data_IF_992705742901
#
_entry.id   IF_992705742901
#
_cell.length_a   1.000
_cell.length_b   1.000
_cell.length_c   1.000
_cell.angle_alpha   90.00
_cell.angle_beta   90.00
_cell.angle_gamma   90.00
#
_symmetry.space_group_name_H-M   'P 1'
#
loop_
_entity.id
_entity.type
_entity.pdbx_description
1 polymer ?
#
# COMPACT_ATOMS: atom_id res chain seq x y z
N UNK A 1 -18.16 -11.98 -7.45
CA UNK A 1 -17.50 -11.32 -6.15
C UNK A 1 -16.46 -10.89 -6.51
N UNK A 2 -15.61 -9.74 -6.36
CA UNK A 2 -13.92 -9.33 -6.36
C UNK A 2 -13.16 -10.59 -6.34
N UNK A 3 -12.25 -10.97 -6.69
CA UNK A 3 -10.88 -11.82 -6.57
C UNK A 3 -10.21 -11.19 -5.32
N UNK A 4 -9.93 -10.23 -5.44
CA UNK A 4 -8.71 -9.47 -4.67
C UNK A 4 -9.59 -7.77 -4.32
N UNK A 5 -9.38 -7.88 -2.87
CA UNK A 5 -9.66 -6.67 -1.97
C UNK A 5 -8.25 -5.62 -1.66
N UNK A 6 -7.85 -4.76 -2.08
CA UNK A 6 -6.68 -3.74 -2.54
C UNK A 6 -7.26 -2.05 -1.33
N UNK A 7 -6.70 -2.07 -0.02
CA UNK A 7 -6.94 -0.94 0.67
C UNK A 7 -5.99 0.02 0.23
N UNK A 8 -7.05 1.23 -0.09
CA UNK A 8 -6.34 2.43 -0.22
C UNK A 8 -5.98 3.81 0.47
N UNK A 9 -4.70 4.03 0.98
CA UNK A 9 -4.34 4.74 1.86
C UNK A 9 -3.83 6.62 0.81
N UNK A 10 -4.95 7.19 1.27
CA UNK A 10 -4.65 8.47 0.64
C UNK A 10 -2.75 9.28 1.24
N UNK A 11 -2.75 10.68 0.62
CA UNK A 11 -1.69 11.52 1.29
C UNK A 11 -2.15 12.27 2.50
N UNK A 12 -0.89 12.82 2.66
CA UNK A 12 -1.36 13.92 4.13
C UNK A 12 -2.44 15.30 4.13
N UNK A 13 -3.16 15.50 4.63
CA UNK A 13 -4.03 16.46 4.14
C UNK A 13 -5.53 16.24 3.16
N UNK A 14 -5.31 14.79 2.27
CA UNK A 14 -6.07 13.74 1.63
C UNK A 14 -7.39 13.32 2.32
N UNK A 15 -8.01 12.74 1.24
CA UNK A 15 -9.23 11.68 1.77
C UNK A 15 -9.31 10.51 0.80
N UNK A 16 -10.20 9.73 1.43
CA UNK A 16 -10.20 8.76 0.38
C UNK A 16 -11.55 9.47 -1.03
N UNK A 17 -12.20 10.23 -0.61
CA UNK A 17 -12.74 10.83 -2.21
C UNK A 17 -11.43 11.58 -3.16
N UNK A 18 -10.23 12.31 -2.00
CA UNK A 18 -9.28 12.73 -3.29
C UNK A 18 -8.48 11.80 -3.83
N UNK A 19 -8.24 10.78 -2.82
CA UNK A 19 -7.52 9.50 -3.25
C UNK A 19 -8.21 8.85 -4.68
N UNK A 20 -9.56 8.78 -4.31
CA UNK A 20 -10.12 8.04 -5.66
C UNK A 20 -10.17 9.10 -6.95
N UNK A 21 -10.33 10.07 -7.01
CA UNK A 21 -9.84 11.10 -7.99
C UNK A 21 -8.97 10.95 -8.50
N UNK A 22 -7.73 11.20 -7.59
CA UNK A 22 -5.60 11.11 -8.04
C UNK A 22 -6.03 9.75 -8.87
N UNK A 23 -6.39 8.39 -8.63
CA UNK A 23 -6.44 7.39 -8.83
C UNK A 23 -7.13 6.60 -9.96
N UNK A 24 -7.98 7.76 -10.52
CA UNK A 24 -8.78 7.33 -11.47
C UNK A 24 -8.27 6.73 -12.98
N UNK A 25 -7.20 7.15 -13.24
CA UNK A 25 -6.61 6.57 -14.52
C UNK A 25 -5.88 5.32 -14.60
N UNK A 26 -5.15 5.07 -13.28
CA UNK A 26 -4.95 4.16 -12.73
C UNK A 26 -5.97 2.69 -12.09
N UNK A 27 -6.79 3.43 -11.53
CA UNK A 27 -8.27 2.73 -11.56
C UNK A 27 -8.44 1.91 -12.62
N UNK A 28 -8.58 2.78 -13.83
CA UNK A 28 -9.18 1.99 -15.09
C UNK A 28 -8.47 1.32 -15.92
N UNK A 29 -7.25 0.79 -15.63
CA UNK A 29 -6.15 -0.02 -15.67
C UNK A 29 -6.14 -1.07 -14.69
N UNK A 30 -6.14 -1.48 -13.69
CA UNK A 30 -6.78 -2.25 -12.81
C UNK A 30 -7.46 -3.31 -13.06
N UNK A 31 -7.16 -4.34 -12.80
CA UNK A 31 -8.56 -5.57 -13.24
C UNK A 31 -10.07 -5.34 -12.58
N UNK A 32 -10.22 -5.86 -13.09
CA UNK A 32 -11.83 -6.05 -12.71
C UNK A 32 -12.34 -6.32 -11.63
N UNK A 33 -11.27 -8.05 -11.29
CA UNK A 33 -11.66 -8.69 -9.96
C UNK A 33 -10.64 -7.80 -9.19
N UNK A 34 -10.19 -6.91 -9.02
CA UNK A 34 -9.97 -6.25 -7.76
C UNK A 34 -10.60 -4.78 -6.83
N UNK A 35 -11.41 -5.16 -6.29
CA UNK A 35 -11.78 -3.73 -5.30
C UNK A 35 -11.06 -3.04 -4.75
N UNK A 36 -11.36 -1.60 -4.95
CA UNK A 36 -10.57 -0.50 -4.57
C UNK A 36 -11.22 -0.20 -3.38
N UNK A 37 -10.81 0.02 -2.14
CA UNK A 37 -11.33 0.33 -0.83
C UNK A 37 -10.56 1.32 -0.47
N UNK A 38 -11.41 2.38 -0.30
CA UNK A 38 -10.64 3.91 -0.13
C UNK A 38 -11.53 4.28 1.42
N UNK A 39 -10.46 4.56 1.82
CA UNK A 39 -10.73 4.97 3.28
C UNK A 39 -10.26 5.96 3.69
N UNK A 40 -10.76 7.13 4.90
CA UNK A 40 -10.32 7.87 5.17
C UNK A 40 -9.20 8.00 6.49
N UNK A 41 -8.26 8.60 6.99
CA UNK A 41 -7.87 8.66 7.86
C UNK A 41 -8.34 9.11 9.30
N UNK A 42 -7.70 8.82 9.94
CA UNK A 42 -8.55 9.22 11.65
C UNK A 42 -7.52 10.93 11.11
N UNK A 43 -9.46 11.29 12.05
CA UNK A 43 -9.33 13.07 11.69
C UNK A 43 -8.16 13.89 12.10
N UNK A 44 -7.49 14.81 12.02
CA UNK A 44 -6.37 15.20 12.70
C UNK A 44 -7.16 16.22 13.37
N UNK A 45 -7.84 17.09 12.53
CA UNK A 45 -8.88 18.09 12.63
C UNK A 45 -10.50 18.30 12.29
N UNK A 46 -11.40 18.53 12.31
CA UNK A 46 -12.19 18.83 11.62
C UNK A 46 -12.50 19.54 9.99
N UNK A 47 -12.13 17.89 9.24
CA UNK A 47 -12.15 18.13 7.90
C UNK A 47 -11.03 17.80 7.26
N UNK A 48 -9.83 17.60 8.58
CA UNK A 48 -8.27 17.67 7.95
C UNK A 48 -8.26 15.91 8.59
N UNK A 49 -7.76 15.04 7.42
CA UNK A 49 -7.24 13.58 6.99
C UNK A 49 -5.63 13.54 6.95
N UNK A 50 -5.42 12.97 8.10
CA UNK A 50 -4.13 11.97 7.99
C UNK A 50 -3.25 11.05 8.85
N UNK A 51 -2.44 10.55 8.51
CA UNK A 51 -2.33 8.92 9.22
C UNK A 51 -1.22 9.65 10.78
N UNK A 52 -0.67 10.63 10.71
CA UNK A 52 -0.13 11.64 11.41
C UNK A 52 0.55 12.77 11.30
N UNK A 53 0.45 13.47 12.41
CA UNK A 53 1.04 14.96 12.52
C UNK A 53 2.67 14.82 11.99
N UNK A 54 3.25 15.94 12.15
CA UNK A 54 4.91 16.50 12.19
C UNK A 54 5.26 15.36 13.56
N UNK A 55 6.41 15.24 13.59
CA UNK A 55 6.83 14.47 14.75
C UNK A 55 6.03 12.96 15.24
N UNK A 56 5.52 12.49 13.76
CA UNK A 56 5.07 10.88 14.39
C UNK A 56 3.89 11.08 15.50
N UNK A 57 3.38 12.47 15.51
CA UNK A 57 1.89 12.50 16.32
C UNK A 57 0.97 12.04 15.88
N UNK A 58 -0.04 10.77 16.63
CA UNK A 58 -1.20 10.12 16.26
C UNK A 58 -0.50 9.00 15.45
N UNK A 59 0.45 8.63 15.57
CA UNK A 59 1.01 6.94 14.54
C UNK A 59 0.24 6.31 15.54
N UNK A 60 -0.15 6.05 16.75
CA UNK A 60 -0.32 5.03 17.74
C UNK A 60 -2.02 4.89 17.46
N UNK A 61 -2.47 5.92 17.23
CA UNK A 61 -3.86 5.57 16.81
C UNK A 61 -4.05 4.99 15.42
N UNK A 62 -2.99 5.93 14.87
CA UNK A 62 -2.88 5.18 13.45
C UNK A 62 -2.88 3.88 13.25
N UNK A 63 -2.17 3.16 13.65
CA UNK A 63 -1.49 1.58 14.19
C UNK A 63 -2.61 1.04 14.05
N UNK A 64 -3.22 1.17 15.27
CA UNK A 64 -4.49 0.75 15.96
C UNK A 64 -5.89 0.44 15.16
N UNK A 65 -5.86 1.30 14.66
CA UNK A 65 -6.96 1.52 13.85
C UNK A 65 -7.04 0.45 12.51
N UNK A 66 -5.45 0.56 12.15
CA UNK A 66 -4.88 -0.16 10.96
C UNK A 66 -4.88 -1.66 11.17
N UNK A 67 -4.49 -2.39 12.39
CA UNK A 67 -4.73 -3.37 12.96
C UNK A 67 -6.15 -4.01 13.92
N UNK A 68 -7.42 -3.07 13.85
CA UNK A 68 -8.86 -3.27 13.72
C UNK A 68 -9.41 -3.34 12.35
N UNK A 69 -8.99 -2.52 11.42
CA UNK A 69 -9.41 -2.67 9.93
C UNK A 69 -9.26 -3.88 9.72
N UNK A 70 -7.69 -4.35 9.89
CA UNK A 70 -7.16 -5.26 8.75
C UNK A 70 -7.41 -7.18 9.22
N UNK A 71 -7.86 -6.84 10.63
CA UNK A 71 -7.89 -8.02 12.19
C UNK A 71 -9.32 -8.31 11.80
N UNK A 72 -10.64 -7.31 12.24
CA UNK A 72 -12.07 -7.37 12.35
C UNK A 72 -12.76 -7.04 10.87
N UNK A 73 -11.95 -6.81 10.03
CA UNK A 73 -13.09 -6.04 8.76
C UNK A 73 -12.92 -7.73 7.80
N UNK A 74 -14.10 -7.46 6.51
CA UNK A 74 -13.28 -7.90 5.35
C UNK A 74 -12.25 -8.36 5.25
N UNK A 75 -11.71 -9.45 4.63
CA UNK A 75 -9.89 -9.38 4.08
C UNK A 75 -9.56 -8.61 3.38
N UNK A 76 -8.57 -8.18 3.49
CA UNK A 76 -7.67 -7.51 2.38
C UNK A 76 -6.80 -8.23 2.07
N UNK A 77 -6.75 -7.60 0.95
CA UNK A 77 -5.54 -9.30 0.14
C UNK A 77 -4.10 -8.02 0.01
N UNK A 78 -4.41 -6.63 -0.23
CA UNK A 78 -3.24 -5.95 -0.33
C UNK A 78 -3.47 -4.52 -0.08
N UNK A 79 -2.06 -3.71 -0.10
CA UNK A 79 -2.30 -2.18 0.28
C UNK A 79 -1.84 -1.50 -0.67
N UNK A 80 -2.49 -0.22 -1.22
CA UNK A 80 -1.79 0.83 -2.11
C UNK A 80 -1.89 1.95 -0.95
N UNK A 81 -0.81 2.82 -1.26
CA UNK A 81 -0.59 3.81 -0.71
C UNK A 81 0.02 5.00 -1.55
N UNK A 82 -0.51 6.28 -1.39
CA UNK A 82 0.04 7.62 -1.98
C UNK A 82 0.54 8.85 -1.03
N UNK A 83 2.25 8.49 -1.20
CA UNK A 83 2.66 9.98 -0.37
C UNK A 83 3.07 9.54 1.35
N UNK A 84 2.04 9.99 2.03
CA UNK A 84 2.30 9.32 3.52
C UNK A 84 1.35 7.95 3.29
N UNK A 85 0.47 8.06 2.64
CA UNK A 85 -0.08 6.76 2.70
C UNK A 85 0.58 5.74 2.49
N UNK A 86 1.72 5.95 1.11
CA UNK A 86 3.08 4.60 0.99
C UNK A 86 3.77 4.93 1.89
N UNK A 87 3.75 5.85 2.82
CA UNK A 87 4.91 5.84 4.31
C UNK A 87 4.00 4.78 4.82
N UNK A 88 3.23 4.56 5.38
CA UNK A 88 2.15 3.91 6.09
C UNK A 88 2.05 2.51 5.64
N UNK A 89 1.64 2.20 4.11
CA UNK A 89 2.24 0.89 3.82
C UNK A 89 3.49 0.31 3.79
N UNK A 90 4.27 1.15 3.62
CA UNK A 90 6.08 0.65 4.25
C UNK A 90 6.03 0.38 5.58
N UNK A 91 5.43 0.65 7.00
CA UNK A 91 5.10 0.89 8.05
C UNK A 91 4.75 -0.49 8.54
N UNK A 92 3.16 -0.92 7.72
CA UNK A 92 2.40 -1.84 7.83
C UNK A 92 3.27 -3.09 7.21
N UNK A 93 3.53 -3.12 6.16
CA UNK A 93 4.64 -4.44 5.42
C UNK A 93 5.03 -4.72 6.75
N UNK A 94 6.34 -3.59 7.03
CA UNK A 94 6.96 -3.84 8.69
C UNK A 94 6.06 -4.55 9.82
N UNK A 95 5.55 -4.16 10.04
CA UNK A 95 4.45 -4.79 11.40
C UNK A 95 3.46 -6.15 11.07
N UNK A 96 3.70 -6.04 9.78
CA UNK A 96 3.43 -7.66 9.25
C UNK A 96 4.86 -8.94 9.71
N UNK A 97 5.84 -8.22 9.12
CA UNK A 97 6.72 -9.43 9.32
C UNK A 97 7.08 -9.14 10.93
N UNK A 98 6.84 -8.22 11.77
CA UNK A 98 7.89 -8.21 12.80
C UNK A 98 6.67 -9.41 13.64
N UNK A 99 6.96 -10.66 14.13
CA UNK A 99 6.32 -11.04 14.66
C UNK A 99 6.18 -11.32 16.45
N UNK A 100 4.98 -11.51 17.34
CA UNK A 100 3.89 -12.31 16.61
C UNK A 100 3.01 -10.73 16.06
N UNK A 101 2.29 -10.50 14.55
CA UNK A 101 1.90 -10.04 13.87
C UNK A 101 0.51 -10.54 13.81
N UNK A 102 -0.87 -9.50 13.92
CA UNK A 102 -2.40 -9.57 13.90
C UNK A 102 -2.11 -9.20 12.39
N UNK A 103 -1.58 -8.57 11.64
CA UNK A 103 -1.49 -8.16 9.99
C UNK A 103 -1.09 -9.34 9.00
N UNK A 104 -2.23 -9.52 7.94
CA UNK A 104 -2.00 -9.92 7.12
C UNK A 104 -3.09 -9.43 6.07
N UNK A 105 -1.62 -9.09 4.58
CA UNK A 105 -1.79 -8.87 3.30
C UNK A 105 -1.21 -9.57 2.72
N UNK A 106 -1.10 -9.83 1.10
CA UNK A 106 -0.20 -10.64 0.50
C UNK A 106 0.96 -9.78 -0.40
N UNK A 107 0.41 -8.42 -0.66
CA UNK A 107 1.24 -7.06 -1.61
C UNK A 107 1.00 -6.02 -1.16
N UNK A 108 2.16 -5.40 -1.43
CA UNK A 108 1.86 -3.84 -1.82
C UNK A 108 2.44 -2.89 -2.25
N UNK A 109 1.72 -1.70 -3.06
CA UNK A 109 2.28 -1.03 -3.99
C UNK A 109 2.18 0.76 -2.84
N UNK A 110 3.33 1.30 -3.55
CA UNK A 110 3.89 2.41 -2.88
C UNK A 110 3.78 3.46 -3.68
N UNK A 111 3.61 4.63 -4.02
CA UNK A 111 3.59 5.69 -5.05
C UNK A 111 3.76 7.02 -4.07
N UNK A 112 5.47 7.23 -4.26
CA UNK A 112 5.97 8.63 -3.68
C UNK A 112 5.82 8.68 -2.33
N UNK A 113 5.95 7.29 -1.87
CA UNK A 113 6.71 7.03 -0.52
C UNK A 113 7.91 7.06 0.06
N UNK A 114 8.17 7.08 1.28
CA UNK A 114 9.76 7.58 1.81
C UNK A 114 9.30 6.69 3.14
N UNK A 115 10.89 6.32 3.94
CA UNK A 115 10.57 5.53 5.31
C UNK A 115 10.34 6.26 6.07
N UNK A 116 10.10 6.07 7.61
CA UNK A 116 9.96 6.34 8.54
C UNK A 116 11.34 7.10 9.17
N UNK A 117 10.81 8.54 9.50
CA UNK A 117 12.68 9.14 10.40
C UNK A 117 12.60 8.60 12.06
N UNK A 118 11.38 8.16 12.26
CA UNK A 118 11.45 8.36 13.84
C UNK A 118 12.51 6.99 14.27
N UNK A 119 13.40 6.89 15.10
CA UNK A 119 14.38 5.96 15.58
C UNK A 119 13.48 4.53 15.98
N UNK A 120 12.59 4.62 16.64
CA UNK A 120 11.51 3.40 16.90
C UNK A 120 11.25 2.80 15.82
N UNK A 121 11.01 3.28 15.16
CA UNK A 121 10.63 2.58 13.48
C UNK A 121 11.81 1.86 13.09
N UNK A 122 13.13 2.34 13.34
CA UNK A 122 14.04 1.43 12.77
C UNK A 122 14.39 0.07 12.97
N UNK A 123 14.25 -0.35 14.47
CA UNK A 123 13.79 -1.40 14.18
C UNK A 123 12.80 -2.48 13.34
N UNK A 124 11.99 -1.84 12.51
CA UNK A 124 11.30 -2.65 11.88
C UNK A 124 11.44 -2.84 10.99
N UNK A 125 12.63 -1.86 10.20
CA UNK A 125 12.99 -2.73 9.33
C UNK A 125 15.21 -2.93 8.63
N UNK A 126 15.13 -3.73 10.46
CA UNK A 126 16.28 -4.47 10.61
C UNK A 126 16.58 -5.37 9.35
N UNK A 127 15.73 -6.45 8.84
CA UNK A 127 16.01 -6.91 7.90
C UNK A 127 14.69 -6.77 6.37
N UNK A 128 15.36 -7.11 5.40
CA UNK A 128 14.72 -6.92 4.03
C UNK A 128 13.21 -6.82 3.99
N UNK A 129 12.21 -6.78 4.06
CA UNK A 129 10.75 -7.17 3.92
C UNK A 129 10.56 -7.74 2.98
N UNK A 130 10.07 -9.05 3.23
CA UNK A 130 9.25 -9.94 1.89
C UNK A 130 7.67 -9.83 1.05
N UNK A 131 7.43 -9.46 1.81
CA UNK A 131 6.24 -8.71 0.79
C UNK A 131 5.93 -8.51 -0.52
N UNK A 132 5.74 -9.01 -1.21
CA UNK A 132 5.87 -8.76 -2.40
C UNK A 132 5.26 -6.74 -3.08
N UNK A 133 6.30 -6.01 -3.58
CA UNK A 133 6.27 -5.28 -3.90
C UNK A 133 6.35 -4.04 -4.92
N UNK A 134 5.33 -3.09 -5.58
CA UNK A 134 5.60 -2.08 -6.28
C UNK A 134 5.82 -0.57 -5.74
N UNK A 135 6.69 -0.21 -6.04
CA UNK A 135 6.91 1.63 -5.46
C UNK A 135 7.22 1.54 -6.89
N UNK A 136 6.54 3.23 -7.06
CA UNK A 136 6.61 3.93 -8.06
C UNK A 136 7.02 5.81 -7.74
N UNK A 137 8.19 6.28 -8.23
CA UNK A 137 8.62 7.55 -7.64
C UNK A 137 8.88 8.34 -9.14
N UNK A 138 8.38 9.26 -9.24
CA UNK A 138 8.94 10.56 -10.25
C UNK A 138 10.02 11.08 -10.11
N UNK A 139 10.49 11.20 -11.19
CA UNK A 139 11.57 11.96 -11.56
C UNK A 139 12.01 13.42 -11.01
N UNK A 140 10.59 14.33 -11.39
CA UNK A 140 10.66 15.36 -10.90
C UNK A 140 9.72 15.70 -9.97
N UNK A 141 9.53 14.89 -8.65
CA UNK A 141 9.09 14.93 -7.55
C UNK A 141 9.64 15.58 -6.51
N UNK A 142 9.59 16.91 -6.32
CA UNK A 142 10.09 18.13 -5.52
C UNK A 142 9.63 17.49 -3.98
N UNK A 143 8.31 16.89 -3.23
CA UNK A 143 7.77 16.55 -2.35
C UNK A 143 7.97 15.57 -2.09
N UNK A 144 8.26 14.48 -2.50
CA UNK A 144 8.82 13.22 -1.88
C UNK A 144 10.31 13.03 -3.19
N UNK A 145 11.57 13.23 -2.99
CA UNK A 145 12.52 13.40 -3.70
C UNK A 145 12.97 11.56 -3.93
N UNK A 146 13.21 11.65 -5.41
CA UNK A 146 13.07 9.88 -5.72
C UNK A 146 13.65 9.19 -4.82
N UNK A 147 15.00 9.50 -4.68
CA UNK A 147 15.72 9.26 -3.45
C UNK A 147 15.67 8.57 -2.81
N UNK A 148 14.17 9.17 -1.73
CA UNK A 148 13.65 8.42 -0.24
C UNK A 148 12.81 7.92 -0.35
N UNK A 149 11.88 7.74 -2.04
CA UNK A 149 11.11 6.62 -2.32
C UNK A 149 12.16 5.38 -2.99
N UNK A 150 13.09 5.64 -3.49
CA UNK A 150 14.45 4.31 -3.49
C UNK A 150 15.17 4.09 -1.75
N UNK A 151 14.53 4.71 -1.48
CA UNK A 151 15.17 4.12 0.27
C UNK A 151 14.27 3.48 1.03
N UNK A 152 12.78 3.78 0.41
CA UNK A 152 12.14 3.01 1.14
C UNK A 152 11.83 1.18 0.11
N UNK A 153 11.84 1.49 -1.09
CA UNK A 153 12.14 0.27 -1.89
C UNK A 153 13.60 -0.34 -1.48
N UNK A 154 14.31 -0.07 -0.91
CA UNK A 154 15.31 -1.19 -0.41
C UNK A 154 15.40 -1.53 0.90
N UNK A 155 14.13 -1.02 1.44
CA UNK A 155 13.62 -2.11 2.76
C UNK A 155 13.24 -3.08 2.00
N UNK A 156 12.66 -3.70 1.22
CA UNK A 156 12.06 -4.85 0.36
C UNK A 156 13.17 -5.55 -0.46
N UNK A 157 12.91 -7.14 0.06
CA UNK A 157 13.64 -8.05 -0.93
C UNK A 157 14.24 -7.96 -2.11
N UNK A 158 12.66 -7.58 -3.11
CA UNK A 158 12.92 -8.10 -4.76
C UNK A 158 11.55 -7.03 -4.70
N UNK A 159 11.74 -5.56 -4.88
CA UNK A 159 10.95 -4.52 -4.95
C UNK A 159 10.58 -4.67 -6.49
N UNK A 160 9.59 -4.70 -7.28
CA UNK A 160 9.33 -3.56 -8.36
C UNK A 160 9.32 -2.65 -8.42
N UNK A 161 10.19 -1.60 -9.15
CA UNK A 161 10.49 -0.04 -8.65
C UNK A 161 10.17 0.57 -10.59
N UNK A 162 9.49 1.38 -10.41
CA UNK A 162 8.89 1.87 -11.71
C UNK A 162 9.16 3.58 -11.48
N UNK A 163 9.83 3.98 -12.25
CA UNK A 163 9.76 5.38 -12.37
C UNK A 163 9.59 5.98 -13.61
N UNK A 164 8.71 7.10 -13.22
CA UNK A 164 8.17 8.27 -14.24
C UNK A 164 8.22 9.74 -14.10
N UNK A 165 8.12 10.11 -15.50
CA UNK A 165 9.30 11.73 -15.46
C UNK A 165 8.42 12.97 -14.95
N UNK A 166 7.06 12.12 -14.16
CA UNK A 166 6.39 13.48 -13.72
C UNK A 166 6.71 13.73 -12.21
N UNK A 167 6.09 15.11 -11.58
CA UNK A 167 6.08 15.23 -10.10
C UNK A 167 5.52 14.36 -9.04
N UNK A 168 5.14 14.74 -8.25
CA UNK A 168 3.74 14.07 -7.29
C UNK A 168 2.66 14.17 -7.07
N UNK A 169 2.80 12.69 -8.16
CA UNK A 169 1.46 12.15 -8.97
C UNK A 169 1.37 10.96 -8.64
N UNK A 170 -0.35 10.62 -8.85
CA UNK A 170 -0.34 8.92 -8.93
C UNK A 170 -0.45 8.93 -10.84
N UNK A 171 0.48 8.73 -11.41
CA UNK A 171 0.57 8.37 -12.71
C UNK A 171 -0.16 7.44 -13.42
N UNK A 172 -0.81 7.63 -14.90
CA UNK A 172 -1.80 7.28 -15.08
C UNK A 172 -1.54 6.72 -16.91
N UNK A 173 -0.33 6.78 -17.16
CA UNK A 173 0.20 6.40 -18.18
C UNK A 173 0.63 4.50 -18.18
N UNK A 174 0.36 4.08 -19.52
CA UNK A 174 0.78 3.05 -19.84
C UNK A 174 2.33 2.06 -19.18
N UNK A 175 3.25 2.84 -19.48
CA UNK A 175 4.81 2.94 -18.56
C UNK A 175 4.18 2.41 -17.49
N UNK A 176 3.17 3.03 -16.83
CA UNK A 176 3.28 2.85 -15.20
C UNK A 176 2.19 1.85 -14.61
N UNK A 177 0.95 2.05 -15.59
CA UNK A 177 -0.29 1.33 -15.34
C UNK A 177 -0.41 -0.37 -15.52
N UNK A 178 0.94 -0.73 -16.76
CA UNK A 178 0.83 -2.12 -17.32
C UNK A 178 1.53 -2.86 -16.50
N UNK A 179 2.27 -2.75 -15.49
CA UNK A 179 3.70 -3.37 -14.98
C UNK A 179 2.76 -2.99 -13.54
N UNK A 180 1.89 -2.25 -13.44
CA UNK A 180 1.26 -2.63 -12.00
C UNK A 180 0.01 -3.50 -12.13
N UNK A 181 -0.75 -3.94 -12.95
CA UNK A 181 -1.53 -4.49 -13.28
C UNK A 181 -1.23 -5.89 -13.73
N UNK A 182 -0.21 -5.77 -14.46
CA UNK A 182 0.64 -7.37 -14.54
C UNK A 182 1.12 -8.01 -13.18
N UNK A 183 1.45 -7.01 -11.92
CA UNK A 183 1.82 -7.63 -10.61
C UNK A 183 0.46 -7.66 -10.24
N UNK A 184 -0.78 -7.62 -9.81
CA UNK A 184 -1.82 -7.94 -9.28
C UNK A 184 -2.75 -9.12 -10.14
N UNK A 185 -2.43 -9.20 -11.79
CA UNK A 185 -2.81 -10.33 -12.02
C UNK A 185 -1.83 -11.69 -11.51
N UNK A 186 -1.12 -11.75 -10.89
CA UNK A 186 -0.39 -12.59 -10.08
C UNK A 186 -1.14 -13.18 -8.77
N UNK A 187 -1.65 -12.53 -8.01
CA UNK A 187 -2.53 -12.28 -7.24
C UNK A 187 -4.01 -12.99 -7.36
N UNK A 188 -4.33 -12.77 -8.37
CA UNK A 188 -5.53 -13.36 -8.72
C UNK A 188 -5.45 -14.45 -9.42
N UNK A 189 -4.44 -15.00 -10.10
CA UNK A 189 -4.53 -16.48 -10.66
C UNK A 189 -4.01 -17.29 -9.30
N UNK A 190 -3.19 -16.67 -8.35
CA UNK A 190 -2.78 -17.65 -7.76
C UNK A 190 -3.94 -18.20 -6.68
N UNK A 191 -4.67 -17.52 -5.87
CA UNK A 191 -6.01 -17.86 -5.63
C UNK A 191 -7.19 -18.54 -5.97
N UNK A 192 -7.42 -18.47 -7.34
CA UNK A 192 -7.62 -19.19 -8.49
C UNK A 192 -6.86 -21.20 -8.18
N UNK A 193 -5.92 -21.10 -8.14
CA UNK A 193 -5.33 -22.37 -8.16
C UNK A 193 -5.09 -22.89 -6.09
N UNK A 194 -5.30 -22.30 -5.33
CA UNK A 194 -4.89 -22.43 -4.48
C UNK A 194 -6.70 -23.24 -3.86
N UNK A 195 -7.49 -22.44 -4.46
CA UNK A 195 -9.17 -22.45 -3.91
C UNK A 195 -9.09 -24.24 -4.72
N UNK A 196 -9.01 -24.29 -5.52
CA UNK A 196 -8.83 -25.52 -6.57
C UNK A 196 -8.23 -26.70 -6.40
N UNK A 197 -7.45 -26.39 -5.26
CA UNK A 197 -7.02 -27.89 -4.55
C UNK A 197 -7.33 -27.75 -3.17
N UNK A 198 -7.55 -26.84 -2.71
CA UNK A 198 -8.62 -26.83 -1.18
C UNK A 198 -9.94 -27.53 -1.57
N UNK A 199 -10.73 -27.24 -2.79
CA UNK A 199 -11.89 -27.86 -3.38
C UNK A 199 -12.07 -29.80 -3.31
N UNK A 200 -10.96 -29.69 -3.84
CA UNK A 200 -10.09 -30.89 -4.09
C UNK A 200 -10.24 -32.59 -2.62
N UNK A 201 -10.05 -32.02 -1.98
CA UNK A 201 -10.00 -32.72 -0.31
C UNK A 201 -11.64 -32.86 0.52
N UNK A 202 -12.30 -32.19 -0.18
CA UNK A 202 -13.94 -32.61 0.41
C UNK A 202 -14.44 -33.12 -0.31
N UNK A 203 -14.51 -34.88 -0.66
CA UNK A 203 -15.28 -35.40 -0.98
C UNK A 203 -14.83 -36.86 -0.11
N UNK A 204 -16.04 -37.92 0.75
CA UNK A 204 -15.08 -38.66 1.43
C UNK A 204 -15.24 -39.64 0.91
#
# INVERSE_FOLDING_TARGET
MPDLRMLCLHGYHGSAAILRRQMAQLAAAIPADVELVYVDAPALSAGDFGWWHEGFRGWERTRDWAVELLGAGPRIDGIFGFSQGAALTGLLAALRESRPSPLEFEFAIMVGGFTSTMPQHAALFRHKLTVPSVHVTGRADAIVPSRDSLLLADRFADPLVIEHPGGHVIPGDDAVTAPIAGFLARFSRDQGAARALDGSRSDP
#
